data_IF_477234291857
#
_entry.id   IF_477234291857
#
_cell.length_a   1.000
_cell.length_b   1.000
_cell.length_c   1.000
_cell.angle_alpha   90.00
_cell.angle_beta   90.00
_cell.angle_gamma   90.00
#
_symmetry.space_group_name_H-M   'P 1'
#
loop_
_entity.id
_entity.type
_entity.pdbx_description
1 polymer ?
#
# COMPACT_ATOMS: atom_id res chain seq x y z
N UNK A 1 20.27 -17.89 -27.12
CA UNK A 1 20.64 -16.31 -26.75
C UNK A 1 19.23 -15.89 -26.25
N UNK A 2 19.00 -15.48 -25.25
CA UNK A 2 18.07 -14.74 -24.57
C UNK A 2 18.39 -13.53 -24.82
N UNK A 3 17.38 -12.45 -25.66
CA UNK A 3 17.50 -11.31 -25.80
C UNK A 3 16.79 -10.79 -24.73
N UNK A 4 17.32 -10.20 -23.72
CA UNK A 4 17.05 -9.21 -22.89
C UNK A 4 16.34 -8.19 -23.42
N UNK A 5 14.88 -8.23 -23.08
CA UNK A 5 14.28 -6.86 -23.33
C UNK A 5 14.96 -5.53 -22.36
N UNK A 6 14.96 -4.49 -22.95
CA UNK A 6 15.73 -3.43 -22.49
C UNK A 6 14.92 -3.01 -20.87
N UNK A 7 15.73 -3.06 -20.02
CA UNK A 7 15.22 -2.68 -18.69
C UNK A 7 14.81 -3.57 -17.97
N UNK A 8 16.00 -4.44 -17.88
CA UNK A 8 15.93 -5.53 -16.80
C UNK A 8 16.10 -5.59 -15.64
N UNK A 9 15.98 -4.26 -15.08
CA UNK A 9 15.56 -3.56 -13.70
C UNK A 9 14.67 -4.87 -12.71
N UNK A 10 14.84 -4.84 -11.47
CA UNK A 10 13.70 -5.73 -10.41
C UNK A 10 12.51 -5.13 -10.42
N UNK A 11 11.46 -5.48 -10.72
CA UNK A 11 10.13 -5.36 -10.38
C UNK A 11 9.12 -6.13 -9.61
N UNK A 12 9.00 -5.92 -8.49
CA UNK A 12 7.73 -6.48 -7.55
C UNK A 12 6.24 -6.08 -7.59
N UNK A 13 5.57 -6.78 -8.08
CA UNK A 13 4.01 -6.49 -8.28
C UNK A 13 3.46 -7.15 -7.08
N UNK A 14 2.39 -6.41 -5.98
CA UNK A 14 1.60 -6.25 -5.23
C UNK A 14 0.42 -6.05 -5.39
N UNK A 15 -0.52 -6.95 -4.75
CA UNK A 15 -2.46 -6.92 -4.69
C UNK A 15 -2.71 -6.82 -3.27
N UNK A 16 -3.39 -5.53 -2.59
CA UNK A 16 -4.08 -5.53 -1.57
C UNK A 16 -5.09 -6.24 -1.56
N UNK A 17 -5.56 -7.31 -1.32
CA UNK A 17 -7.06 -8.15 -1.40
C UNK A 17 -8.11 -7.66 -0.15
N UNK A 18 -8.83 -6.50 -0.88
CA UNK A 18 -9.60 -5.88 -0.08
C UNK A 18 -10.26 -5.39 -0.68
N UNK A 19 -11.97 -4.98 -0.62
CA UNK A 19 -12.89 -4.73 -1.75
C UNK A 19 -13.38 -2.86 -1.13
N UNK A 20 -14.57 -3.09 -2.18
CA UNK A 20 -14.15 -1.45 -2.05
C UNK A 20 -14.36 -0.66 -0.79
N UNK A 21 -15.08 -1.62 -0.16
CA UNK A 21 -15.88 -0.79 1.39
C UNK A 21 -14.83 -0.74 1.67
N UNK A 22 -13.60 -1.59 2.29
CA UNK A 22 -12.47 -1.43 3.00
C UNK A 22 -11.89 -0.04 2.90
N UNK A 23 -11.88 0.54 1.69
CA UNK A 23 -10.83 1.58 1.47
C UNK A 23 -11.03 2.96 2.80
N UNK A 24 -9.67 3.51 3.03
CA UNK A 24 -10.09 4.30 3.61
C UNK A 24 -10.86 5.59 3.39
N UNK A 25 -11.23 5.68 2.11
CA UNK A 25 -12.04 7.06 1.35
C UNK A 25 -13.52 6.84 2.32
N UNK A 26 -14.08 5.79 2.53
CA UNK A 26 -15.00 4.92 2.69
C UNK A 26 -15.55 4.73 4.21
N UNK A 27 -13.95 4.51 5.44
CA UNK A 27 -14.28 3.82 6.50
C UNK A 27 -15.36 5.08 7.53
N UNK A 28 -15.45 6.00 7.39
CA UNK A 28 -16.01 7.11 8.27
C UNK A 28 -17.20 7.16 7.65
N UNK A 29 -18.39 6.38 7.22
CA UNK A 29 -19.34 5.91 6.49
C UNK A 29 -19.82 4.43 6.08
N UNK A 30 -18.99 3.16 6.20
CA UNK A 30 -19.02 2.37 5.95
C UNK A 30 -18.50 1.53 7.37
N UNK A 31 -19.48 1.52 8.42
CA UNK A 31 -18.88 0.95 9.48
C UNK A 31 -18.49 -0.77 8.91
N UNK A 32 -17.68 -1.41 10.29
CA UNK A 32 -17.20 -2.94 10.19
C UNK A 32 -18.78 -3.61 10.11
N UNK A 33 -19.39 -3.46 11.02
CA UNK A 33 -20.31 -4.26 11.53
C UNK A 33 -21.69 -4.45 10.11
N UNK A 34 -21.25 -3.46 9.22
CA UNK A 34 -22.05 -3.23 7.91
C UNK A 34 -20.93 -4.26 6.60
N UNK A 35 -19.94 -4.42 6.88
CA UNK A 35 -19.30 -5.17 5.60
C UNK A 35 -20.03 -6.76 5.20
N UNK A 36 -21.08 -7.13 5.96
CA UNK A 36 -21.58 -8.53 5.53
C UNK A 36 -22.98 -8.35 5.03
N UNK A 37 -23.13 -7.06 4.83
CA UNK A 37 -24.48 -6.67 3.89
C UNK A 37 -24.22 -5.86 3.19
N UNK A 38 -22.61 -5.86 2.38
CA UNK A 38 -21.87 -4.90 1.16
C UNK A 38 -21.89 -5.82 0.49
N UNK A 39 -22.21 -5.90 -0.94
CA UNK A 39 -21.65 -6.30 -2.46
C UNK A 39 -20.28 -6.77 -2.21
N UNK A 40 -19.95 -8.00 -1.78
CA UNK A 40 -18.61 -8.45 -2.38
C UNK A 40 -18.63 -8.78 -3.45
N UNK A 41 -17.03 -8.07 -3.86
CA UNK A 41 -16.71 -8.07 -5.33
C UNK A 41 -15.29 -8.14 -5.13
N UNK A 42 -14.58 -8.57 -4.43
CA UNK A 42 -13.07 -8.46 -4.51
C UNK A 42 -13.10 -9.77 -4.42
N UNK A 43 -13.63 -11.35 -4.88
CA UNK A 43 -13.35 -12.58 -5.81
C UNK A 43 -13.34 -12.22 -6.99
N UNK A 44 -13.80 -11.93 -7.39
CA UNK A 44 -14.26 -11.56 -8.90
C UNK A 44 -13.34 -10.87 -9.60
N UNK A 45 -12.94 -9.38 -8.89
CA UNK A 45 -12.04 -8.30 -9.37
C UNK A 45 -10.36 -9.45 -9.44
N UNK A 46 -10.42 -9.65 -7.93
CA UNK A 46 -8.98 -10.46 -7.79
C UNK A 46 -8.67 -11.60 -8.96
N UNK A 47 -10.03 -12.25 -9.20
CA UNK A 47 -9.35 -13.32 -10.54
C UNK A 47 -9.51 -12.79 -11.86
N UNK A 48 -10.01 -11.63 -12.02
CA UNK A 48 -9.36 -10.60 -13.17
C UNK A 48 -8.55 -10.02 -13.04
N UNK A 49 -7.72 -10.37 -12.20
CA UNK A 49 -6.29 -9.58 -12.01
C UNK A 49 -5.50 -10.44 -12.19
N UNK A 50 -5.94 -11.91 -11.73
CA UNK A 50 -5.11 -13.30 -11.95
C UNK A 50 -4.90 -13.36 -13.50
N UNK A 51 -5.81 -13.32 -13.78
CA UNK A 51 -6.08 -13.82 -15.69
C UNK A 51 -5.18 -12.59 -16.66
N UNK A 52 -4.75 -11.45 -16.35
CA UNK A 52 -3.95 -10.32 -16.70
C UNK A 52 -2.41 -11.24 -16.04
N UNK A 53 -2.35 -11.51 -14.90
CA UNK A 53 -1.27 -12.17 -14.59
C UNK A 53 -0.91 -13.35 -15.15
N UNK A 54 -1.22 -14.14 -15.48
CA UNK A 54 -1.36 -15.81 -16.19
C UNK A 54 -0.89 -15.03 -18.03
N UNK A 55 -1.75 -14.40 -18.37
CA UNK A 55 -1.60 -13.97 -19.77
C UNK A 55 -0.28 -13.79 -19.83
N UNK A 56 0.10 -12.64 -18.93
CA UNK A 56 1.80 -12.19 -18.99
C UNK A 56 2.72 -12.68 -18.65
N UNK A 57 2.27 -14.23 -18.05
CA UNK A 57 3.37 -15.03 -17.28
C UNK A 57 3.95 -14.28 -16.23
N UNK A 58 3.52 -13.35 -15.12
CA UNK A 58 3.68 -12.75 -13.96
C UNK A 58 3.62 -13.47 -12.84
N UNK A 59 4.00 -13.49 -12.00
CA UNK A 59 3.79 -13.33 -10.64
C UNK A 59 3.97 -12.02 -10.09
N UNK A 60 3.22 -11.90 -8.89
CA UNK A 60 2.89 -10.97 -7.86
C UNK A 60 2.41 -11.79 -6.29
N UNK A 61 2.99 -10.69 -5.68
CA UNK A 61 2.48 -10.84 -3.64
C UNK A 61 1.27 -10.71 -3.26
N UNK A 62 0.35 -11.15 -3.54
CA UNK A 62 -1.51 -10.70 -2.34
C UNK A 62 -1.48 -10.91 -1.21
N UNK A 63 -0.88 -9.44 -0.60
CA UNK A 63 -1.67 -9.15 0.85
C UNK A 63 -2.63 -9.37 1.28
N UNK A 64 -3.58 -10.31 1.90
CA UNK A 64 -4.44 -10.79 1.89
C UNK A 64 -5.18 -10.51 3.44
N UNK A 65 -6.40 -9.74 3.49
CA UNK A 65 -6.99 -9.45 4.47
C UNK A 65 -7.91 -10.69 4.61
N UNK A 66 -7.57 -11.53 6.18
CA UNK A 66 -7.76 -11.88 6.73
C UNK A 66 -9.54 -12.62 6.91
N UNK A 67 -10.33 -10.98 6.87
CA UNK A 67 -11.87 -10.83 6.79
C UNK A 67 -12.28 -11.82 5.89
N UNK A 68 -11.02 -11.21 4.36
CA UNK A 68 -11.57 -11.67 2.78
C UNK A 68 -11.17 -13.03 2.59
N UNK A 69 -10.21 -13.79 3.38
CA UNK A 69 -9.76 -15.30 3.15
C UNK A 69 -10.87 -16.06 4.33
N UNK A 70 -11.66 -15.20 4.81
CA UNK A 70 -12.59 -16.18 5.69
C UNK A 70 -13.72 -16.42 5.18
N UNK A 71 -14.27 -15.18 3.88
CA UNK A 71 -15.41 -14.98 2.92
C UNK A 71 -15.09 -16.16 1.73
N UNK A 72 -14.24 -15.62 1.27
CA UNK A 72 -13.33 -16.63 0.11
C UNK A 72 -12.61 -17.31 0.26
N UNK A 73 -12.57 -18.48 0.84
CA UNK A 73 -11.62 -19.35 1.63
C UNK A 73 -11.00 -19.85 -0.38
N UNK A 74 -11.91 -20.27 -1.20
CA UNK A 74 -11.78 -21.28 -2.88
C UNK A 74 -10.52 -20.07 -3.61
N UNK A 75 -11.03 -18.40 -3.22
CA UNK A 75 -10.22 -17.45 -4.00
C UNK A 75 -8.22 -17.62 -3.35
N UNK A 76 -8.22 -17.49 -2.07
CA UNK A 76 -7.11 -17.62 -1.59
C UNK A 76 -6.47 -19.08 -2.00
N UNK A 77 -6.96 -20.37 -1.78
CA UNK A 77 -6.57 -21.38 -2.24
C UNK A 77 -6.02 -21.75 -3.88
N UNK A 78 -6.63 -20.35 -5.13
CA UNK A 78 -6.54 -20.50 -6.23
C UNK A 78 -5.29 -19.37 -6.72
N UNK A 79 -4.92 -18.53 -5.48
CA UNK A 79 -3.95 -17.73 -5.58
C UNK A 79 -2.63 -18.53 -5.20
N UNK A 80 -2.52 -19.08 -3.96
CA UNK A 80 -1.56 -20.15 -3.79
C UNK A 80 -1.41 -21.23 -4.73
N UNK A 81 -2.11 -21.98 -5.34
CA UNK A 81 -2.04 -22.64 -6.66
C UNK A 81 -1.79 -22.40 -7.86
N UNK A 82 -1.80 -20.79 -7.79
CA UNK A 82 -1.05 -20.24 -9.28
C UNK A 82 0.46 -19.80 -8.75
N UNK A 83 0.88 -20.27 -8.31
CA UNK A 83 2.22 -19.92 -7.87
C UNK A 83 2.47 -18.47 -6.84
N UNK A 84 1.70 -17.70 -6.68
CA UNK A 84 1.67 -16.36 -6.57
C UNK A 84 1.96 -16.42 -4.78
N UNK A 85 2.93 -15.74 -4.38
CA UNK A 85 3.15 -15.13 -2.74
C UNK A 85 1.91 -14.76 -2.19
N UNK A 86 1.48 -15.35 -1.43
CA UNK A 86 0.33 -15.13 -0.07
C UNK A 86 1.30 -14.37 0.93
N UNK A 87 0.76 -13.19 1.27
CA UNK A 87 0.91 -12.15 2.56
C UNK A 87 -0.03 -12.09 3.11
N UNK A 88 0.57 -11.25 4.20
CA UNK A 88 -0.93 -11.46 5.24
C UNK A 88 -1.03 -9.62 5.53
N UNK A 89 -2.67 -9.23 5.58
CA UNK A 89 -2.78 -7.65 5.31
C UNK A 89 -4.02 -7.60 6.76
N UNK A 90 -3.27 -7.94 7.72
CA UNK A 90 -3.89 -8.26 8.66
C UNK A 90 -5.54 -8.60 8.60
N UNK A 91 -5.99 -8.75 9.97
CA UNK A 91 -7.15 -9.51 9.57
C UNK A 91 -8.74 -8.70 9.44
N UNK A 92 -8.72 -7.56 10.27
CA UNK A 92 -9.87 -6.53 10.34
C UNK A 92 -9.50 -5.34 10.08
N UNK A 93 -8.52 -5.09 8.74
CA UNK A 93 -8.46 -4.12 8.18
C UNK A 93 -8.29 -2.68 9.06
N UNK A 94 -8.01 -2.83 10.53
CA UNK A 94 -7.89 -1.36 11.61
C UNK A 94 -6.22 -0.94 11.19
N UNK A 95 -6.12 0.37 11.38
CA UNK A 95 -5.08 0.79 11.53
C UNK A 95 -4.03 0.47 12.61
N UNK A 96 -2.62 0.36 12.47
CA UNK A 96 -1.77 -0.08 13.51
C UNK A 96 -1.86 0.77 14.56
N UNK A 97 -1.54 2.20 14.15
CA UNK A 97 -1.33 3.23 15.10
C UNK A 97 -2.78 3.40 16.10
N UNK A 98 -4.13 2.85 15.51
CA UNK A 98 -4.93 2.78 16.16
C UNK A 98 -5.06 1.64 17.24
N UNK A 99 -3.99 0.40 17.71
CA UNK A 99 -4.57 -0.61 18.34
C UNK A 99 -2.95 -0.32 19.28
N UNK A 100 -3.75 -0.98 20.24
CA UNK A 100 -2.54 -1.69 21.25
C UNK A 100 -1.80 -2.72 20.63
N UNK A 101 -0.57 -2.65 21.05
CA UNK A 101 0.36 -3.78 20.98
C UNK A 101 -0.38 -5.24 20.68
N UNK A 102 -0.59 -5.17 21.99
CA UNK A 102 -1.37 -6.72 22.46
C UNK A 102 -2.78 -7.00 21.42
N UNK A 103 -3.41 -6.05 20.87
CA UNK A 103 -4.71 -6.32 19.64
C UNK A 103 -3.69 -6.69 18.59
N UNK A 104 -2.55 -5.81 18.27
CA UNK A 104 -2.26 -5.83 16.84
C UNK A 104 -1.32 -7.28 16.88
N UNK A 105 -0.54 -7.95 17.92
CA UNK A 105 -0.40 -9.21 17.67
C UNK A 105 -1.52 -10.00 17.39
N UNK A 106 -2.38 -9.99 18.07
CA UNK A 106 -3.63 -10.90 18.15
C UNK A 106 -4.17 -11.11 16.54
N UNK A 107 -4.86 -9.67 16.32
CA UNK A 107 -4.90 -9.05 14.52
C UNK A 107 -3.87 -10.00 13.53
N UNK A 108 -2.49 -10.16 13.65
CA UNK A 108 -1.56 -10.26 12.71
C UNK A 108 -0.92 -11.85 12.95
N UNK A 109 -1.57 -12.55 14.06
CA UNK A 109 -1.33 -13.82 14.37
C UNK A 109 -2.94 -14.92 14.01
N UNK A 110 -3.47 -13.74 14.12
CA UNK A 110 -4.68 -14.55 13.35
C UNK A 110 -5.02 -15.00 12.11
N UNK A 111 -4.55 -13.98 11.45
CA UNK A 111 -4.31 -13.68 9.94
C UNK A 111 -2.93 -14.24 9.40
N UNK A 112 -2.50 -14.38 9.83
CA UNK A 112 -1.34 -15.36 9.34
C UNK A 112 -1.47 -16.88 9.58
N UNK A 113 -1.99 -17.41 10.81
CA UNK A 113 -2.45 -18.53 10.92
C UNK A 113 -3.46 -19.25 10.01
N UNK A 114 -4.66 -18.82 10.06
CA UNK A 114 -5.59 -18.88 9.28
C UNK A 114 -5.21 -19.02 7.41
N UNK A 115 -4.29 -18.28 7.14
CA UNK A 115 -3.53 -18.28 5.77
C UNK A 115 -3.43 -19.41 5.62
N UNK A 116 -2.12 -19.70 6.39
CA UNK A 116 -1.21 -21.03 7.09
C UNK A 116 -2.09 -21.71 6.57
N UNK A 117 -2.95 -22.11 7.78
CA UNK A 117 -4.02 -23.25 7.52
C UNK A 117 -4.42 -23.70 6.34
N UNK A 118 -5.05 -22.78 6.24
CA UNK A 118 -6.28 -22.75 4.42
C UNK A 118 -5.12 -23.24 3.42
N UNK A 119 -4.20 -23.01 3.07
CA UNK A 119 -2.92 -23.32 2.34
C UNK A 119 -1.76 -24.26 2.33
N UNK A 120 -1.46 -24.51 3.57
CA UNK A 120 -0.33 -25.08 3.77
C UNK A 120 0.89 -25.03 3.44
N UNK A 121 1.12 -23.47 3.22
CA UNK A 121 2.16 -22.40 2.72
C UNK A 121 2.44 -21.10 3.73
N UNK A 122 3.77 -20.96 4.30
CA UNK A 122 4.04 -20.24 4.97
C UNK A 122 4.17 -18.64 4.70
N UNK A 123 3.11 -17.99 4.98
CA UNK A 123 2.93 -16.70 4.79
C UNK A 123 4.16 -15.85 5.68
N UNK A 124 5.16 -14.96 4.85
CA UNK A 124 6.24 -14.63 4.99
C UNK A 124 6.05 -13.10 5.54
N UNK A 125 4.95 -12.37 4.20
CA UNK A 125 5.23 -10.93 4.28
C UNK A 125 4.29 -10.17 5.08
N UNK A 126 4.32 -9.36 5.61
CA UNK A 126 3.30 -8.34 5.88
C UNK A 126 3.02 -7.19 5.18
N UNK A 127 1.69 -6.15 4.94
CA UNK A 127 1.72 -5.06 4.89
C UNK A 127 0.50 -4.69 5.83
N UNK A 128 0.86 -3.57 6.75
CA UNK A 128 -0.03 -2.56 7.17
C UNK A 128 -1.60 -2.09 6.49
N UNK A 129 -3.10 -2.40 7.23
CA UNK A 129 -3.86 -1.48 6.38
C UNK A 129 -3.78 -0.16 5.98
N UNK A 130 -3.97 0.33 5.37
CA UNK A 130 -3.55 1.78 4.47
C UNK A 130 -2.32 2.39 4.80
N UNK A 131 -1.22 1.24 5.31
CA UNK A 131 0.12 1.95 5.29
C UNK A 131 0.54 2.30 6.89
N UNK A 132 -0.16 1.93 7.43
CA UNK A 132 -0.37 2.61 8.97
C UNK A 132 0.74 1.93 10.08
N UNK A 133 1.90 1.49 9.58
CA UNK A 133 2.83 0.73 10.19
C UNK A 133 3.56 2.36 11.16
N UNK A 134 4.03 1.59 12.93
CA UNK A 134 4.71 1.86 13.61
C UNK A 134 6.17 0.94 14.27
N UNK A 135 7.15 1.75 14.33
CA UNK A 135 7.91 1.50 14.88
C UNK A 135 7.93 0.18 16.09
N UNK A 136 7.56 0.22 17.16
CA UNK A 136 6.51 -0.22 18.06
C UNK A 136 5.99 -1.99 17.26
N UNK A 137 5.23 -2.01 16.07
CA UNK A 137 4.64 -2.70 15.05
C UNK A 137 6.06 -3.93 14.72
N UNK A 138 6.95 -3.18 14.47
CA UNK A 138 8.32 -4.38 13.85
C UNK A 138 8.49 -5.56 14.39
N UNK A 139 8.93 -5.22 15.77
CA UNK A 139 9.29 -6.28 17.22
C UNK A 139 8.00 -7.67 16.77
N UNK A 140 7.05 -6.62 17.15
CA UNK A 140 6.05 -7.73 17.41
C UNK A 140 5.77 -8.85 15.68
N UNK A 141 5.67 -8.25 14.80
CA UNK A 141 6.07 -8.84 13.48
C UNK A 141 6.95 -9.90 13.57
N UNK A 142 8.36 -9.54 13.68
CA UNK A 142 9.09 -10.78 13.68
C UNK A 142 9.26 -11.44 14.54
N UNK A 143 8.67 -11.24 15.88
CA UNK A 143 8.02 -12.38 16.75
C UNK A 143 7.30 -13.60 16.21
N UNK A 144 5.78 -12.61 15.57
CA UNK A 144 5.38 -13.89 14.65
C UNK A 144 5.61 -14.59 13.91
N UNK A 145 7.06 -14.35 13.27
CA UNK A 145 7.44 -15.14 12.13
C UNK A 145 7.47 -14.68 10.87
N UNK A 146 6.98 -13.12 10.86
CA UNK A 146 7.33 -12.14 8.92
C UNK A 146 8.49 -12.21 9.06
N UNK A 147 9.02 -12.32 7.55
CA UNK A 147 10.55 -12.24 7.07
C UNK A 147 10.55 -10.47 6.54
N UNK A 148 9.53 -10.23 6.34
CA UNK A 148 9.32 -8.64 6.14
C UNK A 148 8.00 -8.01 6.53
N UNK A 149 8.09 -6.54 6.36
CA UNK A 149 6.73 -5.49 6.02
C UNK A 149 7.00 -5.01 4.99
N UNK A 150 6.00 -4.89 4.15
CA UNK A 150 6.10 -3.47 2.88
C UNK A 150 5.23 -2.65 3.12
N UNK A 151 4.99 -1.86 4.42
CA UNK A 151 4.08 -1.12 4.58
C UNK A 151 4.79 0.98 5.04
N UNK A 152 5.62 0.84 4.60
CA UNK A 152 6.37 2.18 3.88
C UNK A 152 6.30 3.28 2.63
N UNK A 153 5.98 3.77 2.93
CA UNK A 153 5.84 4.89 1.63
C UNK A 153 6.14 6.27 1.61
N UNK A 154 7.45 6.21 1.31
CA UNK A 154 8.50 6.92 1.51
C UNK A 154 8.08 8.62 0.92
N UNK A 155 7.02 9.18 1.64
CA UNK A 155 6.53 10.56 1.59
C UNK A 155 6.32 11.43 2.64
N UNK A 156 6.69 12.54 2.39
CA UNK A 156 6.12 13.61 3.81
C UNK A 156 4.22 13.75 3.24
N UNK A 157 4.08 13.28 1.88
CA UNK A 157 2.77 14.09 1.63
C UNK A 157 1.72 13.99 2.12
N UNK A 158 1.48 12.83 2.55
CA UNK A 158 0.34 11.91 3.47
C UNK A 158 0.52 11.71 4.63
N UNK A 159 -0.22 12.39 5.74
CA UNK A 159 -0.51 12.64 7.22
C UNK A 159 -1.50 11.23 7.44
N UNK A 160 -1.89 9.83 6.69
CA UNK A 160 -2.43 8.88 7.67
C UNK A 160 -0.86 7.80 7.45
N UNK A 161 -0.63 8.14 6.73
CA UNK A 161 0.46 6.98 6.90
C UNK A 161 1.24 6.65 7.78
N UNK A 162 1.58 5.32 8.09
CA UNK A 162 2.44 5.25 9.54
C UNK A 162 3.88 5.56 9.40
N UNK A 163 4.73 5.65 9.95
CA UNK A 163 6.40 5.81 9.81
C UNK A 163 7.07 5.13 10.73
N UNK A 164 8.42 4.67 9.93
CA UNK A 164 9.30 3.99 10.34
C UNK A 164 10.69 4.90 10.49
N UNK A 165 10.66 4.83 11.78
CA UNK A 165 12.78 5.82 12.21
C UNK A 165 13.34 4.96 11.37
N UNK A 166 14.47 6.07 10.96
CA UNK A 166 15.48 6.01 10.25
C UNK A 166 15.17 5.46 9.06
N UNK A 167 14.28 5.50 8.05
CA UNK A 167 13.66 5.58 7.01
C UNK A 167 14.18 6.35 6.46
N UNK A 168 14.75 6.26 4.58
CA UNK A 168 15.08 7.19 4.16
C UNK A 168 14.53 6.97 2.41
N UNK A 169 14.59 7.57 1.76
CA UNK A 169 14.08 8.36 0.49
C UNK A 169 14.90 7.32 -0.34
N UNK A 170 14.67 6.69 -0.96
CA UNK A 170 16.25 6.32 -2.12
C UNK A 170 16.36 4.93 -1.53
N UNK A 171 16.06 4.31 -0.24
CA UNK A 171 16.23 2.83 -0.22
C UNK A 171 15.24 2.24 -0.13
N UNK A 172 15.17 1.36 -1.43
CA UNK A 172 13.58 0.29 -1.09
C UNK A 172 13.60 -0.58 -0.76
N UNK A 173 14.86 -1.57 -0.11
CA UNK A 173 14.94 -2.48 0.75
C UNK A 173 15.92 -2.15 1.71
N UNK A 174 15.17 -2.45 3.14
CA UNK A 174 15.94 -2.05 4.39
C UNK A 174 16.03 -3.34 5.59
N UNK A 175 17.12 -3.58 5.95
CA UNK A 175 17.22 -4.26 6.78
C UNK A 175 17.17 -3.48 8.61
N UNK A 176 15.76 -3.53 9.27
CA UNK A 176 15.09 -3.41 10.21
C UNK A 176 15.98 -3.86 11.16
N UNK A 177 15.57 -5.12 11.06
CA UNK A 177 16.55 -5.92 12.84
C UNK A 177 17.17 -7.51 12.05
N UNK A 178 17.52 -8.13 12.59
CA UNK A 178 18.56 -9.44 12.36
C UNK A 178 17.49 -10.41 11.15
N UNK A 179 17.51 -10.30 10.17
CA UNK A 179 16.69 -11.36 9.39
C UNK A 179 15.08 -10.56 8.93
N UNK A 180 15.21 -9.59 8.92
CA UNK A 180 13.64 -8.93 8.64
C UNK A 180 13.89 -7.74 8.19
N UNK A 181 13.15 -7.42 6.96
CA UNK A 181 13.19 -6.12 5.82
C UNK A 181 12.12 -5.52 6.07
N UNK A 182 12.32 -4.06 5.31
CA UNK A 182 11.12 -3.33 4.98
C UNK A 182 11.17 -3.11 3.25
N UNK A 183 10.39 -3.19 3.07
CA UNK A 183 10.59 -3.01 1.49
C UNK A 183 9.35 -1.94 0.90
N UNK A 184 9.52 -0.98 0.67
CA UNK A 184 8.99 0.78 0.40
C UNK A 184 8.52 0.37 -0.57
N UNK A 185 7.16 1.04 -0.61
CA UNK A 185 6.70 1.34 -2.12
C UNK A 185 7.73 2.79 -2.92
N UNK A 186 7.43 2.41 -4.13
CA UNK A 186 8.58 2.78 -5.13
C UNK A 186 8.07 4.79 -5.21
N UNK A 187 8.98 5.39 -5.04
CA UNK A 187 8.39 6.70 -4.78
C UNK A 187 9.78 7.48 -6.11
N UNK A 188 9.17 8.60 -6.67
CA UNK A 188 9.98 9.62 -7.73
C UNK A 188 10.55 10.82 -6.68
N UNK A 189 11.75 10.88 -7.08
CA UNK A 189 12.60 12.02 -5.55
C UNK A 189 12.37 12.94 -6.90
N UNK A 190 12.19 14.33 -6.17
CA UNK A 190 12.31 15.96 -6.76
C UNK A 190 12.51 16.58 -5.73
N UNK A 191 13.69 16.88 -5.84
CA UNK A 191 14.80 17.96 -4.73
C UNK A 191 14.48 16.93 -3.42
N UNK A 192 13.99 17.73 -2.38
CA UNK A 192 13.38 17.45 -0.93
C UNK A 192 12.10 16.67 -0.65
N UNK A 193 11.36 17.10 -2.20
CA UNK A 193 9.89 15.51 -1.93
C UNK A 193 10.23 14.50 -2.63
N UNK A 194 9.57 13.32 -2.42
CA UNK A 194 9.11 12.55 -3.04
C UNK A 194 7.72 12.11 -3.44
N UNK A 195 7.20 12.01 -4.34
CA UNK A 195 5.96 11.42 -5.00
C UNK A 195 6.05 10.12 -5.10
N UNK A 196 4.80 9.38 -4.57
CA UNK A 196 4.44 8.52 -4.95
C UNK A 196 4.40 7.80 -6.43
N UNK A 197 5.38 6.54 -6.74
CA UNK A 197 5.31 6.25 -8.32
C UNK A 197 4.90 5.01 -7.98
N UNK A 198 4.38 4.54 -7.19
CA UNK A 198 4.06 2.62 -6.59
C UNK A 198 3.05 2.51 -6.25
N UNK A 199 1.70 3.44 -6.71
CA UNK A 199 0.55 2.98 -5.71
C UNK A 199 -0.58 3.43 -6.72
N UNK A 200 -1.92 2.68 -6.70
CA UNK A 200 -2.88 2.48 -7.57
C UNK A 200 -3.32 4.15 -8.07
N UNK A 201 -3.75 4.70 -6.89
CA UNK A 201 -4.62 5.97 -6.59
C UNK A 201 -3.60 6.90 -7.78
N UNK A 202 -2.31 7.14 -8.01
CA UNK A 202 -1.51 8.23 -8.36
C UNK A 202 -1.43 7.24 -9.99
N UNK A 203 -1.51 5.59 -10.00
CA UNK A 203 -1.52 4.91 -10.90
C UNK A 203 -3.00 5.46 -11.70
N UNK A 204 -3.54 5.36 -11.21
CA UNK A 204 -5.03 6.30 -11.60
C UNK A 204 -5.33 7.70 -12.59
N UNK A 205 -4.49 8.20 -11.41
CA UNK A 205 -4.36 9.97 -12.02
C UNK A 205 -3.45 10.37 -12.82
N UNK A 206 -2.70 9.89 -13.04
CA UNK A 206 -1.25 9.99 -13.81
C UNK A 206 -1.47 9.70 -14.97
N UNK A 207 -1.09 10.17 -16.52
CA UNK A 207 -1.32 10.03 -17.56
C UNK A 207 -0.38 8.48 -17.68
N UNK A 208 -0.67 7.52 -18.21
CA UNK A 208 -0.01 6.46 -18.20
C UNK A 208 1.33 6.77 -19.06
N UNK A 209 1.21 7.12 -20.22
CA UNK A 209 2.71 7.51 -20.71
C UNK A 209 3.87 8.00 -19.72
N UNK A 210 3.16 8.84 -19.39
CA UNK A 210 4.08 9.77 -17.77
C UNK A 210 4.49 8.81 -17.05
N UNK A 211 3.26 7.89 -16.62
CA UNK A 211 3.83 6.88 -15.13
C UNK A 211 4.68 6.16 -16.17
N UNK A 212 5.10 5.56 -17.14
CA UNK A 212 6.27 4.42 -17.68
C UNK A 212 6.98 5.36 -18.18
N UNK A 213 7.38 6.63 -18.17
CA UNK A 213 8.71 7.15 -18.12
C UNK A 213 9.54 7.50 -16.52
N UNK A 214 8.56 7.47 -15.47
CA UNK A 214 8.54 7.59 -14.08
C UNK A 214 9.49 5.98 -13.84
N UNK A 215 8.84 4.93 -14.20
CA UNK A 215 9.28 3.50 -13.96
C UNK A 215 10.42 3.54 -14.22
N UNK A 216 10.93 3.87 -15.87
CA UNK A 216 11.89 3.60 -16.56
C UNK A 216 13.07 4.20 -15.35
N UNK A 217 12.67 5.55 -15.31
CA UNK A 217 13.46 6.26 -14.40
C UNK A 217 13.94 5.84 -13.29
N UNK A 218 13.44 5.26 -12.15
CA UNK A 218 13.77 4.63 -11.40
C UNK A 218 14.32 3.55 -11.99
N UNK A 219 14.05 2.25 -12.59
CA UNK A 219 14.62 1.46 -13.26
C UNK A 219 16.06 1.54 -13.46
N UNK A 220 16.09 2.23 -14.18
CA UNK A 220 17.50 2.91 -15.05
C UNK A 220 18.34 3.56 -13.80
N UNK A 221 17.90 4.17 -12.66
CA UNK A 221 18.62 4.38 -11.32
C UNK A 221 19.70 2.66 -10.72
N UNK A 222 19.18 2.07 -11.40
CA UNK A 222 19.56 0.98 -10.58
C UNK A 222 18.89 0.22 -9.21
N UNK A 223 17.53 1.41 -8.96
CA UNK A 223 16.66 0.88 -8.17
C UNK A 223 15.25 -0.37 -8.40
N UNK A 224 15.01 -0.92 -7.47
CA UNK A 224 13.85 -2.16 -7.97
C UNK A 224 12.67 -1.19 -7.65
N UNK A 225 11.49 -1.42 -8.55
CA UNK A 225 10.61 -0.77 -8.80
C UNK A 225 9.30 -1.78 -8.18
N UNK A 226 8.55 -1.26 -7.20
CA UNK A 226 7.38 -1.63 -6.26
C UNK A 226 6.96 -1.24 -6.52
N UNK A 227 5.41 -1.82 -7.25
CA UNK A 227 4.18 -1.29 -7.39
C UNK A 227 2.61 -2.22 -6.83
N UNK A 228 1.80 -1.04 -6.32
CA UNK A 228 0.65 -2.03 -5.54
C UNK A 228 -0.31 -1.45 -6.29
N UNK A 229 -1.49 -2.46 -6.40
CA UNK A 229 -2.44 -1.86 -6.80
C UNK A 229 -4.14 -2.84 -5.98
N UNK A 230 -4.72 -2.20 -6.04
CA UNK A 230 -6.24 -3.44 -5.10
C UNK A 230 -7.15 -3.82 -5.80
N UNK A 231 -7.84 -4.66 -5.63
CA UNK A 231 -9.04 -5.52 -7.62
C UNK A 231 -10.07 -4.00 -7.13
N UNK A 232 -10.45 -3.33 -6.39
CA UNK A 232 -11.69 -2.62 -6.40
C UNK A 232 -11.15 -1.44 -7.39
N UNK A 233 -10.16 -1.22 -7.70
CA UNK A 233 -9.66 -0.03 -8.69
C UNK A 233 -9.78 -0.40 -9.91
N UNK A 234 -9.59 -1.65 -10.13
CA UNK A 234 -10.56 -2.23 -12.04
C UNK A 234 -11.85 -2.24 -11.88
N UNK A 235 -12.35 -1.63 -10.66
CA UNK A 235 -14.21 -2.07 -10.78
C UNK A 235 -15.09 -0.82 -10.96
N UNK A 236 -14.93 -0.44 -12.60
CA UNK A 236 -15.91 0.66 -12.62
C UNK A 236 -17.56 0.91 -12.38
N UNK A 237 -18.11 -0.67 -12.09
CA UNK A 237 -19.35 -0.97 -11.47
C UNK A 237 -19.38 -0.83 -10.14
N UNK A 238 -18.33 -0.44 -9.07
CA UNK A 238 -18.54 -0.78 -8.17
C UNK A 238 -19.29 0.33 -7.11
N UNK A 239 -19.98 0.13 -6.64
CA UNK A 239 -21.43 0.80 -5.33
C UNK A 239 -20.66 2.18 -5.05
N UNK A 240 -21.95 3.30 -5.94
CA UNK A 240 -21.10 4.49 -4.88
C UNK A 240 -21.82 5.08 -3.97
N UNK A 241 -21.09 5.67 -3.15
CA UNK A 241 -21.55 5.74 -1.94
C UNK A 241 -21.63 7.57 -1.73
N UNK A 242 -22.93 7.93 -1.41
CA UNK A 242 -23.28 9.25 -1.70
C UNK A 242 -22.88 10.24 -0.43
N UNK A 243 -22.38 9.94 0.82
CA UNK A 243 -22.18 10.11 1.96
C UNK A 243 -20.51 10.50 1.86
N UNK A 244 -20.06 10.47 1.47
CA UNK A 244 -18.56 11.28 0.93
C UNK A 244 -18.19 12.23 0.95
N UNK A 245 -17.24 13.08 1.03
CA UNK A 245 -16.64 14.28 0.88
C UNK A 245 -16.27 14.04 -1.02
N UNK A 246 -16.23 15.37 -1.44
CA UNK A 246 -16.48 15.57 -2.96
C UNK A 246 -14.78 14.98 -3.18
N UNK A 247 -13.68 15.08 -2.52
CA UNK A 247 -12.10 15.01 -2.64
C UNK A 247 -12.00 13.37 -2.42
N UNK A 248 -12.63 12.34 -1.44
CA UNK A 248 -12.63 11.09 -1.11
C UNK A 248 -13.47 10.77 -2.29
N UNK A 249 -14.66 11.03 -3.37
CA UNK A 249 -15.05 10.60 -4.28
C UNK A 249 -14.19 9.99 -5.36
N UNK A 250 -13.69 11.89 -5.46
CA UNK A 250 -12.92 11.98 -7.10
C UNK A 250 -11.66 10.90 -6.86
N UNK A 251 -11.01 10.28 -5.57
CA UNK A 251 -10.09 9.82 -5.13
C UNK A 251 -10.69 7.95 -5.72
N UNK A 252 -11.64 7.92 -5.17
CA UNK A 252 -12.24 6.17 -5.15
C UNK A 252 -12.58 5.95 -6.61
N UNK A 253 -13.21 6.94 -7.34
CA UNK A 253 -13.67 7.07 -8.42
C UNK A 253 -12.87 7.10 -9.94
N UNK A 254 -11.62 8.14 -9.43
CA UNK A 254 -11.30 8.74 -10.71
C UNK A 254 -10.79 7.36 -11.42
N UNK A 255 -10.60 7.78 -12.79
CA UNK A 255 -10.19 6.65 -13.58
C UNK A 255 -10.28 5.40 -13.78
N UNK A 256 -11.91 4.84 -12.97
CA UNK A 256 -11.71 3.23 -12.53
C UNK A 256 -12.04 2.58 -14.23
N UNK A 257 -12.52 3.20 -15.14
CA UNK A 257 -12.81 2.50 -16.31
C UNK A 257 -11.68 2.30 -17.06
N UNK A 258 -10.52 3.21 -16.86
CA UNK A 258 -9.36 2.94 -17.89
C UNK A 258 -8.21 2.20 -16.93
N UNK A 259 -8.58 1.44 -15.92
CA UNK A 259 -7.59 1.01 -14.55
C UNK A 259 -7.01 -0.60 -15.41
N UNK A 260 -7.80 -1.35 -15.59
CA UNK A 260 -7.92 -2.60 -15.79
C UNK A 260 -7.22 -2.69 -17.14
N UNK A 261 -7.44 -1.57 -18.19
CA UNK A 261 -6.44 -1.70 -19.55
C UNK A 261 -5.27 -1.30 -19.13
N UNK A 262 -5.14 0.11 -18.45
CA UNK A 262 -3.85 0.31 -18.04
C UNK A 262 -3.00 -0.99 -17.09
N UNK A 263 -3.41 -1.51 -16.11
CA UNK A 263 -2.82 -2.51 -15.54
C UNK A 263 -2.45 -3.45 -16.21
N UNK A 264 -2.93 -4.21 -17.31
CA UNK A 264 -2.74 -5.04 -18.14
C UNK A 264 -1.69 -4.55 -19.22
N UNK A 265 -1.52 -3.45 -19.83
CA UNK A 265 -0.14 -2.84 -20.10
C UNK A 265 0.72 -2.85 -19.16
N UNK A 266 0.97 -2.64 -17.95
CA UNK A 266 1.93 -2.24 -17.32
C UNK A 266 2.62 -3.17 -16.75
N UNK A 267 1.56 -4.41 -16.75
CA UNK A 267 1.69 -6.08 -16.46
C UNK A 267 2.82 -6.58 -17.53
N UNK A 268 2.36 -6.35 -18.60
CA UNK A 268 2.79 -6.77 -19.95
C UNK A 268 4.22 -6.38 -20.40
N UNK A 269 4.45 -4.69 -19.93
CA UNK A 269 5.51 -3.73 -20.16
C UNK A 269 6.92 -4.48 -19.59
N UNK A 270 6.70 -5.18 -18.54
CA UNK A 270 7.84 -5.28 -17.27
C UNK A 270 8.07 -6.85 -17.12
N UNK A 271 9.25 -7.43 -16.79
CA UNK A 271 9.09 -8.55 -16.52
C UNK A 271 8.53 -8.77 -14.45
N UNK A 272 7.85 -8.96 -13.68
CA UNK A 272 7.42 -8.81 -12.50
C UNK A 272 7.59 -10.26 -11.71
N UNK A 273 7.83 -10.16 -10.14
CA UNK A 273 8.08 -11.04 -9.50
C UNK A 273 7.06 -10.61 -7.94
N UNK A 274 6.83 -11.53 -6.98
CA UNK A 274 6.80 -11.50 -5.96
C UNK A 274 7.91 -10.80 -5.03
N UNK A 275 7.37 -10.08 -3.89
CA UNK A 275 8.31 -9.02 -2.80
C UNK A 275 9.47 -9.94 -2.41
N UNK A 276 9.02 -11.43 -1.99
CA UNK A 276 10.13 -11.99 -1.21
C UNK A 276 11.09 -12.62 -2.77
N UNK A 277 11.10 -12.55 -3.56
CA UNK A 277 11.66 -12.66 -4.39
C UNK A 277 12.83 -11.79 -5.17
N UNK A 278 12.02 -10.83 -4.98
CA UNK A 278 12.95 -9.86 -4.72
C UNK A 278 13.68 -9.32 -3.74
N UNK A 279 13.37 -9.95 -2.43
CA UNK A 279 14.75 -10.02 -0.99
C UNK A 279 15.67 -10.49 -1.24
N UNK A 280 15.46 -11.66 -1.81
CA UNK A 280 16.40 -12.85 -1.91
C UNK A 280 17.48 -12.61 -3.48
N UNK A 281 16.98 -12.21 -4.12
CA UNK A 281 17.84 -11.43 -5.29
C UNK A 281 18.49 -10.16 -4.73
N UNK A 282 18.09 -9.26 -3.80
CA UNK A 282 18.55 -8.07 -3.54
C UNK A 282 19.62 -8.40 -2.36
N UNK A 283 19.45 -9.30 -1.75
CA UNK A 283 20.57 -9.69 -0.67
C UNK A 283 21.31 -10.57 -1.11
N UNK A 284 20.98 -11.40 -2.23
CA UNK A 284 22.06 -12.32 -2.91
C UNK A 284 23.12 -11.60 -4.19
N UNK A 285 22.44 -10.52 -4.46
CA UNK A 285 23.22 -9.82 -5.73
C UNK A 285 24.53 -8.90 -5.48
N UNK A 286 24.96 -8.65 -3.53
CA UNK A 286 25.84 -7.88 -3.63
C UNK A 286 26.01 -7.05 -3.23
N UNK A 287 24.04 -5.87 -3.43
CA UNK A 287 23.47 -4.25 -3.03
C UNK A 287 23.21 -5.07 -1.68
N UNK A 288 23.93 -5.50 -1.07
CA UNK A 288 23.38 -5.89 0.35
C UNK A 288 22.34 -4.24 1.32
N UNK A 289 21.52 -5.45 1.71
CA UNK A 289 20.74 -4.16 2.95
C UNK A 289 21.14 -3.35 3.66
N UNK A 290 21.80 -1.88 3.15
CA UNK A 290 22.19 -1.06 4.30
C UNK A 290 21.06 -1.18 5.64
N UNK A 291 21.67 -1.26 6.66
CA UNK A 291 20.88 -1.33 8.17
C UNK A 291 20.41 -0.01 8.50
N UNK A 292 19.24 -0.18 9.05
CA UNK A 292 18.81 1.57 9.62
C UNK A 292 19.68 2.12 10.25
N UNK A 293 20.03 3.22 9.86
CA UNK A 293 20.66 4.16 10.93
C UNK A 293 20.54 4.51 12.01
N UNK A 294 20.72 3.91 13.81
CA UNK A 294 20.72 4.71 14.59
C UNK A 294 20.61 6.14 14.32
N UNK A 295 19.65 6.69 15.03
CA UNK A 295 19.76 8.23 15.25
C UNK A 295 20.54 8.89 16.16
N UNK A 296 21.74 9.44 15.81
CA UNK A 296 22.37 10.11 17.06
C UNK A 296 21.31 11.20 17.69
N UNK A 297 21.28 11.01 18.61
CA UNK A 297 20.32 12.04 19.41
C UNK A 297 20.71 13.05 19.38
N UNK A 298 20.95 14.24 19.05
CA UNK A 298 21.55 15.40 18.75
C UNK A 298 20.58 16.13 19.76
N UNK A 299 20.49 16.31 21.09
CA UNK A 299 20.35 17.25 21.89
C UNK A 299 21.28 18.84 21.46
N UNK A 300 20.51 19.32 20.90
CA UNK A 300 20.79 20.77 20.46
C UNK A 300 20.46 21.66 21.48
N UNK A 301 21.08 21.94 22.82
CA UNK A 301 20.35 23.16 23.62
C UNK A 301 20.94 24.31 23.42
N UNK A 302 20.27 25.23 22.79
CA UNK A 302 20.41 26.63 23.14
C UNK A 302 20.61 27.75 21.85
N UNK A 303 19.50 28.86 21.77
CA UNK A 303 20.10 29.99 21.19
C UNK A 303 19.13 31.01 20.58
N UNK A 304 18.26 31.66 21.49
CA UNK A 304 17.30 32.17 21.13
C UNK A 304 17.95 33.13 20.48
N UNK A 305 17.74 33.92 19.08
CA UNK A 305 17.99 35.49 18.53
C UNK A 305 17.05 35.85 17.24
N UNK A 306 15.52 36.13 17.52
CA UNK A 306 15.00 37.15 16.24
C UNK A 306 14.93 38.29 15.47
N UNK A 307 15.04 37.95 14.28
CA UNK A 307 15.47 39.14 13.71
C UNK A 307 14.03 38.93 12.17
N UNK A 308 13.34 39.99 12.38
CA UNK A 308 12.22 39.95 11.21
C UNK A 308 12.75 40.64 9.77
N UNK A 309 12.80 40.51 8.51
CA UNK A 309 12.31 41.46 7.51
C UNK A 309 11.62 40.57 6.73
N UNK A 310 10.97 41.55 6.17
CA UNK A 310 9.88 41.34 4.95
C UNK A 310 10.32 41.28 3.71
N UNK A 311 9.06 41.34 2.74
CA UNK A 311 9.07 40.62 1.45
C UNK A 311 9.21 41.28 0.50
N UNK A 312 9.61 40.42 -0.82
CA UNK A 312 9.77 40.68 -2.32
C UNK A 312 9.61 39.24 -3.20
N UNK A 313 8.69 39.39 -3.45
CA UNK A 313 7.94 39.13 -4.83
C UNK A 313 8.67 38.31 -5.63
N UNK A 314 7.85 37.25 -6.53
CA UNK A 314 8.25 37.09 -7.76
C UNK A 314 7.35 35.58 -7.93
N UNK A 315 6.02 35.13 -8.80
CA UNK A 315 6.08 34.18 -9.11
C UNK A 315 6.34 33.41 -9.95
N UNK A 316 6.25 31.89 -9.03
CA UNK A 316 6.06 30.58 -10.22
C UNK A 316 4.90 30.05 -9.79
N UNK A 317 3.64 29.62 -10.79
CA UNK A 317 2.71 29.25 -10.35
C UNK A 317 3.29 27.34 -10.41
N UNK A 318 3.51 26.95 -9.42
CA UNK A 318 3.46 25.58 -9.05
C UNK A 318 2.33 24.74 -9.05
N UNK A 319 2.24 23.63 -9.86
CA UNK A 319 0.37 22.86 -10.64
C UNK A 319 0.86 21.83 -8.67
N UNK A 320 1.46 21.59 -7.98
CA UNK A 320 1.63 21.03 -6.63
C UNK A 320 0.85 21.46 -5.33
N UNK A 321 0.17 22.41 -5.68
CA UNK A 321 -1.03 22.80 -3.88
C UNK A 321 -2.07 22.46 -4.05
N UNK A 322 -2.98 21.66 -5.08
CA UNK A 322 -4.04 20.69 -4.83
C UNK A 322 -4.64 19.43 -4.10
N UNK A 323 -3.41 19.40 -3.59
CA UNK A 323 -3.18 17.82 -3.03
C UNK A 323 -3.35 17.72 -1.32
N UNK A 324 -3.28 19.10 -0.29
CA UNK A 324 -2.98 19.47 1.10
C UNK A 324 -4.04 19.31 1.30
N UNK A 325 -4.31 18.16 2.62
CA UNK A 325 -5.38 17.88 3.30
C UNK A 325 -4.79 18.66 4.92
N UNK A 326 -5.86 19.40 4.87
CA UNK A 326 -6.11 19.92 6.24
C UNK A 326 -7.46 19.17 7.12
N UNK A 327 -6.65 18.45 8.18
CA UNK A 327 -7.00 17.58 9.16
C UNK A 327 -7.86 18.45 10.41
N UNK A 328 -9.47 18.72 9.94
CA UNK A 328 -9.97 19.16 11.13
C UNK A 328 -11.00 18.45 11.54
N UNK A 329 -10.99 18.95 13.13
CA UNK A 329 -11.78 17.87 13.81
C UNK A 329 -13.50 17.86 13.44
N UNK A 330 -14.25 16.66 13.20
CA UNK A 330 -15.37 16.62 13.21
C UNK A 330 -16.05 16.96 14.16
N UNK A 331 -17.34 17.09 13.98
CA UNK A 331 -18.56 17.83 15.15
C UNK A 331 -19.09 16.08 15.07
N UNK A 332 -19.41 15.51 16.68
CA UNK A 332 -20.41 14.24 16.76
C UNK A 332 -21.82 14.29 15.89
N UNK A 333 -22.58 13.46 15.34
CA UNK A 333 -24.12 13.33 14.97
C UNK A 333 -24.40 13.25 16.16
N UNK A 334 -25.44 13.80 16.49
CA UNK A 334 -26.65 13.73 17.03
C UNK A 334 -28.10 12.53 16.73
N UNK A 335 -27.99 11.96 17.45
CA UNK A 335 -29.22 10.97 17.31
C UNK A 335 -30.95 11.61 16.80
N UNK A 336 -31.17 11.08 15.82
CA UNK A 336 -32.57 11.54 15.53
C UNK A 336 -33.32 10.56 15.42
N UNK A 337 -34.11 9.79 16.47
CA UNK A 337 -35.10 8.95 16.42
C UNK A 337 -36.21 9.22 15.44
N UNK A 338 -36.69 7.98 14.64
CA UNK A 338 -37.94 7.97 13.87
C UNK A 338 -39.05 8.14 15.04
N UNK A 339 -39.98 8.86 14.46
CA UNK A 339 -41.47 8.94 14.93
C UNK A 339 -42.61 7.55 14.12
N UNK A 340 -42.91 6.78 15.13
CA UNK A 340 -43.94 6.31 14.94
C UNK A 340 -45.22 6.38 14.38
N UNK A 341 -45.26 5.59 13.00
CA UNK A 341 -47.04 5.39 12.76
C UNK A 341 -47.44 4.63 12.85
N UNK A 342 -48.88 5.17 13.67
CA UNK A 342 -49.71 4.19 14.20
C UNK A 342 -51.14 4.68 13.53
N UNK A 343 -51.52 3.35 13.13
CA UNK A 343 -52.85 2.62 12.38
C UNK A 343 -53.13 1.85 11.83
#
# INVERSE_FOLDING_TARGET
>A
MTTGRPGSGQAALSIDVEDWFHTANLRGVIAREAWEECDLRVERNTMRMMEILDVCHAHATFFVLGWVAEKCQQLVRTIAAAGHELASHGYGHDLVYSLRPSQFRTDVLRSKHYLEDLTGKRVRGYRAPCFSITDWAVPILQDVGFDYDSSVVPTIAHGRYGRLSGMHVGRPIVLLRDGFYEVCISCIRLGKHAIPWGGGGYFRLVPYTLWLQGVHMILRSGMPYIFYIHPWEIDPGQPRVGAIKAASRFRQCVNLSRCEERFAALVGAFEWMPIRDLIDRWTSGGSGPVAASPESDGHDEGGVLARAVGPRGGGTHCIAAAICWDGASAPRPTCARPRGAAA
#
